data_IF_373591941445
#
_entry.id   IF_373591941445
#
_cell.length_a   1.000
_cell.length_b   1.000
_cell.length_c   1.000
_cell.angle_alpha   90.00
_cell.angle_beta   90.00
_cell.angle_gamma   90.00
#
_symmetry.space_group_name_H-M   'P 1'
#
loop_
_entity.id
_entity.type
_entity.pdbx_description
1 polymer ?
#
# COMPACT_ATOMS: atom_id res chain seq x y z
N UNK A 1 13.98 7.86 -1.13
CA UNK A 1 13.75 6.47 -2.09
C UNK A 1 12.39 5.77 -1.35
N UNK A 2 11.27 5.57 -2.26
CA UNK A 2 10.22 5.08 -2.38
C UNK A 2 9.65 3.51 -2.40
N UNK A 3 10.72 2.46 -3.29
CA UNK A 3 10.99 1.52 -3.16
C UNK A 3 12.24 1.20 -3.68
N UNK A 4 12.95 -0.09 -2.94
CA UNK A 4 14.61 -0.73 -3.17
C UNK A 4 14.10 -2.30 -3.43
N UNK A 5 14.90 -3.00 -3.89
CA UNK A 5 15.28 -4.54 -3.59
C UNK A 5 16.65 -4.91 -3.10
N UNK A 6 16.51 -6.02 -2.22
CA UNK A 6 18.05 -6.59 -2.11
C UNK A 6 17.72 -8.15 -3.21
N UNK A 7 19.01 -8.36 -3.91
CA UNK A 7 18.87 -9.50 -4.72
C UNK A 7 17.60 -9.09 -5.26
N UNK A 8 16.90 -10.84 -5.15
CA UNK A 8 15.51 -10.99 -5.86
C UNK A 8 14.69 -10.61 -5.33
N UNK A 9 14.34 -11.17 -4.30
CA UNK A 9 12.97 -11.67 -3.22
C UNK A 9 13.29 -10.79 -2.32
N UNK A 10 13.95 -10.09 -1.83
CA UNK A 10 13.71 -9.21 -0.62
C UNK A 10 13.16 -7.33 -1.22
N UNK A 11 12.07 -7.06 -1.18
CA UNK A 11 11.68 -6.01 -1.89
C UNK A 11 11.31 -5.12 -0.42
N UNK A 12 11.71 -3.57 -0.85
CA UNK A 12 11.29 -2.72 0.31
C UNK A 12 10.38 -1.77 0.08
N UNK A 13 9.12 -1.41 0.34
CA UNK A 13 8.31 -0.41 0.45
C UNK A 13 8.10 0.59 0.67
N UNK A 14 8.20 1.84 1.21
CA UNK A 14 7.56 2.93 2.31
C UNK A 14 6.09 2.92 1.54
N UNK A 15 5.63 3.15 0.89
CA UNK A 15 4.07 3.41 0.74
C UNK A 15 3.43 1.60 0.77
N UNK A 16 2.35 2.14 0.67
CA UNK A 16 1.12 1.00 1.16
C UNK A 16 0.47 0.38 -0.06
N UNK A 17 1.05 -0.74 -0.68
CA UNK A 17 -0.08 -1.46 -1.77
C UNK A 17 -1.02 -2.06 -1.29
N UNK A 18 -0.87 -2.64 -0.09
CA UNK A 18 -2.08 -3.62 0.58
C UNK A 18 -3.29 -2.90 0.91
N UNK A 19 -3.24 -1.74 1.43
CA UNK A 19 -4.48 -0.63 1.62
C UNK A 19 -5.69 -0.99 0.77
N UNK A 20 -6.97 -1.17 1.94
CA UNK A 20 -8.32 -1.40 1.36
C UNK A 20 -8.98 0.21 1.78
N UNK A 21 -10.12 -0.02 1.74
CA UNK A 21 -11.07 1.64 1.58
C UNK A 21 -11.25 1.12 3.28
N UNK A 22 -11.35 -0.17 3.96
CA UNK A 22 -11.63 -0.36 5.35
C UNK A 22 -10.67 0.26 6.49
N UNK A 23 -9.37 -0.01 6.20
CA UNK A 23 -8.11 0.18 6.46
C UNK A 23 -7.99 1.65 6.32
N UNK A 24 -7.98 2.27 5.54
CA UNK A 24 -7.85 3.80 5.58
C UNK A 24 -9.06 4.68 6.06
N UNK A 25 -10.50 4.32 6.35
CA UNK A 25 -11.44 4.72 7.22
C UNK A 25 -10.46 4.66 8.64
N UNK A 26 -10.46 3.02 8.73
CA UNK A 26 -9.95 2.97 10.46
C UNK A 26 -8.95 3.78 11.12
N UNK A 27 -7.39 3.87 10.01
CA UNK A 27 -6.50 4.59 10.07
C UNK A 27 -6.58 6.12 10.22
N UNK A 28 -7.52 6.51 9.41
CA UNK A 28 -7.78 8.21 9.61
C UNK A 28 -8.71 8.33 10.73
N UNK A 29 -9.36 7.52 11.02
CA UNK A 29 -9.87 7.78 12.50
C UNK A 29 -9.05 7.35 13.76
N UNK A 30 -8.55 6.54 13.49
CA UNK A 30 -7.20 6.38 15.15
C UNK A 30 -5.98 7.15 15.04
N UNK A 31 -5.88 7.82 14.01
CA UNK A 31 -4.92 8.80 13.80
C UNK A 31 -4.91 10.53 13.65
N UNK A 32 -6.11 10.33 13.76
CA UNK A 32 -7.01 12.21 13.47
C UNK A 32 -6.03 13.12 13.68
N UNK A 33 -5.53 12.92 15.14
CA UNK A 33 -4.49 13.88 15.38
C UNK A 33 -3.30 14.19 14.69
N UNK A 34 -2.67 13.15 14.02
CA UNK A 34 -1.49 12.89 12.95
C UNK A 34 -2.68 13.80 11.75
N UNK A 35 -3.29 13.36 10.93
CA UNK A 35 -3.81 14.16 10.14
C UNK A 35 -3.89 15.84 10.15
N UNK A 36 -4.29 15.60 11.93
CA UNK A 36 -4.79 17.62 12.08
C UNK A 36 -3.43 18.20 12.01
N UNK A 37 -2.19 17.79 12.80
CA UNK A 37 -0.58 17.92 12.61
C UNK A 37 -0.24 18.35 11.33
N UNK A 38 -0.83 17.33 10.15
CA UNK A 38 -0.28 17.98 8.56
C UNK A 38 -1.32 18.54 7.80
N UNK A 39 -2.26 19.69 8.44
CA UNK A 39 -3.29 20.17 7.87
C UNK A 39 -3.82 19.35 6.91
N UNK A 40 -4.43 18.13 7.50
CA UNK A 40 -5.16 17.82 6.38
C UNK A 40 -6.49 17.16 7.32
N UNK A 41 -7.68 16.76 6.90
CA UNK A 41 -8.80 16.27 7.55
C UNK A 41 -8.80 14.81 7.53
N UNK A 42 -9.23 13.76 7.93
CA UNK A 42 -9.65 12.47 8.29
C UNK A 42 -10.48 12.08 7.02
N UNK A 43 -11.77 12.91 6.84
CA UNK A 43 -12.49 12.80 5.95
C UNK A 43 -11.69 13.23 4.19
N UNK A 44 -10.99 14.10 3.98
CA UNK A 44 -10.28 14.60 2.92
C UNK A 44 -8.80 12.97 2.84
N UNK A 45 -8.60 12.25 3.04
CA UNK A 45 -8.02 11.13 3.42
C UNK A 45 -8.65 10.34 2.87
N UNK A 46 -10.04 10.15 3.39
CA UNK A 46 -10.79 8.90 2.87
C UNK A 46 -11.45 9.25 1.51
N UNK A 47 -11.70 10.32 1.24
CA UNK A 47 -12.65 10.55 -0.06
C UNK A 47 -11.30 10.84 -0.92
N UNK A 48 -10.19 11.33 -0.86
CA UNK A 48 -9.36 11.07 -1.89
C UNK A 48 -8.71 9.66 -2.12
N UNK A 49 -8.52 8.76 -1.23
CA UNK A 49 -8.22 7.44 -1.25
C UNK A 49 -9.57 6.64 -1.97
N UNK A 50 -10.54 6.85 -2.11
CA UNK A 50 -11.69 5.95 -2.26
C UNK A 50 -11.70 6.50 -4.22
N UNK A 51 -11.09 7.57 -4.61
CA UNK A 51 -11.14 8.22 -5.84
C UNK A 51 -9.87 7.03 -6.54
N UNK A 52 -9.04 6.89 -5.89
CA UNK A 52 -7.43 6.27 -6.53
C UNK A 52 -7.23 4.72 -5.91
N UNK A 53 -7.96 4.68 -5.57
CA UNK A 53 -7.76 2.84 -5.25
C UNK A 53 -8.48 1.98 -6.76
N UNK A 54 -9.25 2.67 -7.47
CA UNK A 54 -9.57 2.07 -8.41
C UNK A 54 -8.16 1.91 -9.22
N UNK A 55 -7.23 2.92 -9.34
CA UNK A 55 -6.07 2.56 -9.93
C UNK A 55 -4.94 1.82 -8.89
N UNK A 56 -4.70 1.76 -8.10
CA UNK A 56 -3.74 1.47 -7.01
C UNK A 56 -4.17 -0.36 -7.39
N UNK A 57 -5.45 -0.85 -7.42
CA UNK A 57 -5.67 -2.37 -7.54
C UNK A 57 -5.04 -3.11 -8.65
N UNK A 58 -5.02 -2.52 -9.53
CA UNK A 58 -4.20 -3.16 -11.09
C UNK A 58 -2.59 -3.40 -10.93
N UNK A 59 -2.06 -2.24 -10.31
CA UNK A 59 -0.78 -2.15 -9.94
C UNK A 59 -0.39 -3.20 -8.31
N UNK A 60 -1.34 -2.98 -7.76
CA UNK A 60 -0.98 -4.05 -6.67
C UNK A 60 -0.98 -5.60 -6.90
N UNK A 61 -2.18 -5.73 -7.52
CA UNK A 61 -1.96 -7.22 -8.37
C UNK A 61 -1.45 -7.85 -9.03
N UNK A 62 -0.46 -7.02 -9.60
CA UNK A 62 0.52 -6.96 -10.58
C UNK A 62 2.28 -7.83 -10.10
N UNK A 63 1.97 -6.16 -8.72
CA UNK A 63 3.41 -6.11 -8.00
C UNK A 63 3.75 -7.36 -7.37
N UNK A 64 2.43 -7.97 -6.41
CA UNK A 64 2.02 -8.80 -5.77
C UNK A 64 2.44 -10.32 -6.04
N UNK A 65 1.61 -10.50 -7.52
CA UNK A 65 1.61 -11.12 -8.41
C UNK A 65 3.19 -11.94 -8.55
N UNK A 66 4.16 -10.48 -9.54
CA UNK A 66 4.90 -10.89 -9.28
C UNK A 66 6.16 -11.29 -8.10
N UNK A 67 5.83 -11.02 -7.02
CA UNK A 67 6.43 -11.33 -5.92
C UNK A 67 5.92 -12.90 -5.36
N UNK A 68 4.81 -12.76 -5.80
CA UNK A 68 4.74 -14.29 -5.48
C UNK A 68 5.11 -15.50 -6.50
N UNK A 69 5.54 -15.24 -7.98
CA UNK A 69 5.90 -15.95 -8.48
C UNK A 69 7.40 -16.45 -8.69
N UNK A 70 8.10 -15.14 -7.82
CA UNK A 70 9.56 -14.88 -7.40
C UNK A 70 10.01 -15.92 -5.74
N UNK A 71 9.06 -16.42 -5.20
CA UNK A 71 8.77 -16.89 -3.84
C UNK A 71 8.57 -18.32 -4.17
N UNK A 72 7.73 -18.66 -5.16
CA UNK A 72 7.16 -20.27 -5.41
C UNK A 72 8.16 -20.49 -6.39
N UNK A 73 9.17 -20.11 -6.94
CA UNK A 73 10.28 -20.95 -7.49
C UNK A 73 11.23 -21.54 -7.02
N UNK A 74 11.04 -21.22 -5.73
CA UNK A 74 12.05 -21.59 -4.28
C UNK A 74 11.53 -23.06 -4.17
N UNK A 75 10.71 -23.67 -4.98
CA UNK A 75 9.63 -25.25 -3.99
C UNK A 75 10.54 -26.51 -4.71
N UNK A 76 11.18 -26.08 -6.16
CA UNK A 76 11.89 -26.81 -7.36
C UNK A 76 13.22 -26.93 -7.10
N UNK A 77 14.22 -26.39 -6.23
CA UNK A 77 15.21 -26.75 -5.56
C UNK A 77 15.95 -27.16 -4.48
#
# INVERSE_FOLDING_TARGET
>A
NQAFRLGRRAWGLQFHLEIDEHAVEVFAETFAADASAADVTPESIVTSTRAALGKLIPVREAVLARFAGLISTRGER
#
